data_IF_500548521790
#
_entry.id   IF_500548521790
#
_cell.length_a   1.000
_cell.length_b   1.000
_cell.length_c   1.000
_cell.angle_alpha   90.00
_cell.angle_beta   90.00
_cell.angle_gamma   90.00
#
_symmetry.space_group_name_H-M   'P 1'
#
loop_
_entity.id
_entity.type
_entity.pdbx_description
1 polymer ?
#
# COMPACT_ATOMS: atom_id res chain seq x y z
N UNK A 1 -19.01 16.48 8.91
CA UNK A 1 -18.03 17.13 8.33
C UNK A 1 -17.07 16.30 7.32
N UNK A 2 -16.45 16.38 6.13
CA UNK A 2 -15.89 15.81 5.51
C UNK A 2 -14.64 15.36 5.65
N UNK A 3 -13.36 14.39 5.67
CA UNK A 3 -12.85 14.10 5.87
C UNK A 3 -11.89 13.49 4.81
N UNK A 4 -10.75 13.31 4.18
CA UNK A 4 -9.93 13.14 3.62
C UNK A 4 -8.65 12.33 4.23
N UNK A 5 -8.80 11.01 3.31
CA UNK A 5 -7.56 10.18 3.51
C UNK A 5 -7.07 9.67 2.07
N UNK A 6 -5.49 10.77 2.06
CA UNK A 6 -4.70 10.86 0.86
C UNK A 6 -3.88 9.45 0.84
N UNK A 7 -3.81 8.39 0.20
CA UNK A 7 -3.35 7.35 0.12
C UNK A 7 -1.90 7.36 -0.83
N UNK A 8 -0.78 7.01 -0.68
CA UNK A 8 0.32 6.70 -1.78
C UNK A 8 0.90 5.15 -1.07
N UNK A 9 1.22 4.69 -2.19
CA UNK A 9 1.75 2.93 -1.98
C UNK A 9 3.23 3.43 -2.57
N UNK A 10 3.97 2.15 -1.52
CA UNK A 10 5.35 2.02 -2.51
C UNK A 10 5.13 0.61 -3.45
N UNK A 11 5.59 0.04 -3.94
CA UNK A 11 5.59 -0.67 -4.94
C UNK A 11 7.08 -1.71 -5.28
N UNK A 12 6.90 -3.00 -5.05
CA UNK A 12 8.07 -3.72 -5.85
C UNK A 12 7.96 -4.52 -6.92
N UNK A 13 8.43 -4.80 -7.92
CA UNK A 13 8.49 -5.59 -9.00
C UNK A 13 7.96 -7.19 -9.00
N UNK A 14 7.24 -7.63 -9.79
CA UNK A 14 6.82 -8.95 -9.26
C UNK A 14 7.42 -9.63 -10.70
N UNK A 15 8.45 -10.87 -10.90
CA UNK A 15 9.06 -11.23 -11.81
C UNK A 15 8.02 -11.83 -12.36
N UNK A 16 8.04 -11.99 -13.59
CA UNK A 16 6.84 -12.77 -14.73
C UNK A 16 7.15 -14.57 -14.10
N UNK A 17 8.39 -15.25 -14.12
CA UNK A 17 8.22 -15.98 -13.09
C UNK A 17 7.54 -16.24 -11.85
N UNK A 18 7.37 -15.35 -11.17
CA UNK A 18 6.62 -15.05 -9.73
C UNK A 18 5.51 -15.33 -9.82
N UNK A 19 4.69 -14.85 -11.16
CA UNK A 19 3.26 -14.11 -11.40
C UNK A 19 2.43 -15.79 -11.19
N UNK A 20 1.47 -15.61 -10.32
CA UNK A 20 0.97 -16.83 -10.43
C UNK A 20 -0.48 -16.60 -10.84
N UNK A 21 -1.59 -17.38 -11.31
CA UNK A 21 -2.28 -17.88 -11.69
C UNK A 21 -3.87 -17.09 -10.91
N UNK A 22 -3.05 -16.92 -9.48
CA UNK A 22 -3.86 -15.86 -8.35
C UNK A 22 -3.57 -14.90 -8.41
N UNK A 23 -2.42 -14.37 -9.04
CA UNK A 23 -1.39 -13.05 -8.73
C UNK A 23 -0.86 -12.57 -10.04
N UNK A 24 -1.41 -12.13 -11.12
CA UNK A 24 -0.95 -11.62 -12.27
C UNK A 24 -0.09 -10.71 -12.01
N UNK A 25 -0.37 -9.69 -11.42
CA UNK A 25 0.31 -8.63 -11.15
C UNK A 25 1.63 -7.98 -11.01
N UNK A 26 2.15 -6.90 -11.78
CA UNK A 26 3.62 -6.51 -12.18
C UNK A 26 4.18 -6.45 -11.04
N UNK A 27 3.40 -5.51 -10.12
CA UNK A 27 3.89 -4.87 -9.01
C UNK A 27 2.96 -5.40 -7.67
N UNK A 28 3.44 -5.05 -6.55
CA UNK A 28 3.28 -5.44 -5.23
C UNK A 28 3.57 -4.54 -3.96
N UNK A 29 2.90 -4.08 -3.42
CA UNK A 29 2.89 -3.09 -2.48
C UNK A 29 3.88 -3.58 -1.18
N UNK A 30 4.77 -2.67 -0.82
CA UNK A 30 5.51 -2.89 0.06
C UNK A 30 5.52 -1.72 1.01
N UNK A 31 4.56 -0.71 1.01
CA UNK A 31 4.34 0.60 2.31
C UNK A 31 3.21 1.04 1.55
N UNK A 32 2.48 1.21 2.40
CA UNK A 32 1.46 2.22 2.43
C UNK A 32 1.45 3.31 3.80
N UNK A 33 1.39 4.34 2.63
CA UNK A 33 1.15 5.70 3.70
C UNK A 33 0.03 6.61 3.42
N UNK A 34 -0.46 7.01 4.40
CA UNK A 34 -1.43 7.83 4.14
C UNK A 34 -1.36 9.08 5.49
N UNK A 35 -2.38 10.27 4.43
CA UNK A 35 -2.48 11.53 5.64
C UNK A 35 -4.24 11.34 5.70
N UNK A 36 -4.71 11.83 6.95
CA UNK A 36 -5.81 12.27 7.27
C UNK A 36 -6.08 13.78 7.20
N UNK A 37 -6.51 14.15 5.93
CA UNK A 37 -7.20 15.59 6.12
C UNK A 37 -8.70 15.77 7.05
N UNK A 38 -8.74 17.66 7.39
CA UNK A 38 -9.92 17.67 7.93
C UNK A 38 -10.88 18.17 7.17
N UNK A 39 -11.98 19.03 6.92
CA UNK A 39 -12.34 19.70 6.12
C UNK A 39 -12.10 21.08 5.32
N UNK A 40 -10.84 21.38 6.32
CA UNK A 40 -10.32 22.64 5.99
C UNK A 40 -8.94 22.24 5.34
N UNK A 41 -8.83 20.51 4.98
CA UNK A 41 -7.56 20.31 4.17
C UNK A 41 -5.70 20.33 4.90
N UNK A 42 -6.60 20.20 6.73
CA UNK A 42 -5.53 20.29 7.27
C UNK A 42 -5.02 18.90 7.50
N UNK A 43 -3.42 18.44 7.54
CA UNK A 43 -3.34 17.43 8.09
C UNK A 43 -3.54 17.15 9.49
N UNK A 44 -4.27 16.13 9.80
CA UNK A 44 -4.78 15.33 11.33
C UNK A 44 -4.73 14.63 11.95
N UNK A 45 -3.86 13.65 11.03
CA UNK A 45 -3.11 12.10 11.81
C UNK A 45 -2.76 11.73 10.33
N UNK A 46 -1.41 10.62 10.70
CA UNK A 46 -0.80 10.23 9.66
C UNK A 46 -0.96 8.34 9.62
N UNK A 47 -0.76 8.05 9.04
CA UNK A 47 -0.47 6.41 8.97
C UNK A 47 0.72 6.19 7.76
N UNK A 48 1.74 4.80 8.61
CA UNK A 48 2.31 4.74 7.53
C UNK A 48 3.17 3.24 8.48
N UNK A 49 2.49 2.17 6.99
CA UNK A 49 3.17 0.40 7.48
C UNK A 49 3.99 0.60 6.13
N UNK A 50 4.97 -0.62 6.76
CA UNK A 50 5.89 -1.28 5.35
C UNK A 50 4.31 -2.80 5.00
N UNK A 51 5.12 -3.26 4.43
CA UNK A 51 3.96 -4.48 4.01
C UNK A 51 5.05 -5.54 3.07
N UNK A 52 5.00 -6.34 3.73
CA UNK A 52 5.79 -8.10 3.35
C UNK A 52 5.38 -8.49 2.03
N UNK A 53 6.25 -8.21 0.77
CA UNK A 53 5.71 -8.80 -0.61
C UNK A 53 5.66 -10.12 -0.49
N UNK A 54 4.55 -10.71 -0.97
CA UNK A 54 4.43 -12.10 -1.49
C UNK A 54 5.25 -12.56 -2.97
N UNK A 55 4.74 -11.93 -3.68
CA UNK A 55 5.60 -12.39 -5.20
C UNK A 55 6.57 -11.51 -5.46
N UNK A 56 6.62 -10.40 -5.11
CA UNK A 56 7.89 -9.59 -5.41
C UNK A 56 8.70 -9.26 -4.53
N UNK A 57 9.89 -8.63 -5.09
CA UNK A 57 11.23 -8.45 -4.26
C UNK A 57 11.68 -7.19 -5.03
N UNK A 58 12.67 -6.80 -3.83
CA UNK A 58 13.05 -5.84 -4.25
C UNK A 58 14.61 -5.52 -4.83
N UNK A 59 14.69 -4.41 -5.44
CA UNK A 59 15.38 -4.50 -6.70
C UNK A 59 16.59 -3.35 -5.89
N UNK A 60 18.04 -3.16 -6.59
CA UNK A 60 18.55 -1.95 -5.84
C UNK A 60 18.15 -0.33 -6.76
N UNK A 61 17.05 -0.63 -7.72
CA UNK A 61 16.46 0.43 -8.30
C UNK A 61 15.72 1.15 -7.31
N UNK A 62 14.63 0.21 -6.68
CA UNK A 62 13.39 0.37 -5.76
C UNK A 62 13.87 0.89 -4.37
N UNK A 63 14.71 -0.04 -3.86
CA UNK A 63 15.97 0.32 -2.63
C UNK A 63 16.06 1.87 -2.65
N UNK A 64 17.41 2.26 -3.85
CA UNK A 64 17.59 3.57 -3.63
C UNK A 64 16.41 5.03 -3.94
N UNK A 65 15.39 4.14 -5.05
CA UNK A 65 13.94 5.52 -4.96
C UNK A 65 13.23 5.74 -3.91
N UNK A 66 13.23 4.76 -2.92
CA UNK A 66 12.30 4.69 -2.18
C UNK A 66 13.19 4.67 -0.51
N UNK A 67 14.32 4.39 -0.74
CA UNK A 67 15.00 3.96 1.13
C UNK A 67 14.57 2.78 1.25
N UNK A 68 13.85 2.07 0.95
CA UNK A 68 13.05 0.64 1.70
C UNK A 68 14.25 -0.17 1.44
N UNK A 69 14.49 -1.07 2.40
CA UNK A 69 15.41 -2.28 2.63
C UNK A 69 14.88 -3.50 2.49
N UNK A 70 15.12 -4.29 2.23
CA UNK A 70 14.90 -6.10 2.76
C UNK A 70 14.85 -6.64 3.98
N UNK A 71 15.63 -5.34 4.69
CA UNK A 71 15.35 -5.65 6.52
C UNK A 71 14.19 -5.05 6.76
N UNK A 72 14.05 -4.20 5.83
CA UNK A 72 12.73 -3.31 6.70
C UNK A 72 11.27 -3.93 6.30
N UNK A 73 11.18 -5.10 4.94
CA UNK A 73 10.14 -6.18 4.74
C UNK A 73 10.29 -6.98 5.42
N UNK A 74 11.20 -7.40 5.85
CA UNK A 74 11.33 -8.74 6.40
C UNK A 74 9.88 -8.95 7.70
N UNK A 75 10.20 -7.77 8.38
CA UNK A 75 9.48 -7.99 9.90
C UNK A 75 8.25 -7.37 9.34
N UNK A 76 7.82 -7.36 7.82
CA UNK A 76 6.57 -6.05 8.04
C UNK A 76 5.60 -6.94 8.18
N UNK A 77 4.52 -6.59 8.11
CA UNK A 77 3.14 -7.21 8.18
C UNK A 77 3.05 -7.59 6.73
N UNK A 78 1.96 -8.61 6.75
CA UNK A 78 1.48 -9.21 5.64
C UNK A 78 0.48 -8.27 5.09
N UNK A 79 -0.18 -8.46 3.97
CA UNK A 79 -0.86 -7.19 3.04
C UNK A 79 -1.83 -7.43 3.95
N UNK A 80 -2.56 -8.63 3.85
CA UNK A 80 -4.37 -8.79 4.93
C UNK A 80 -3.65 -8.33 6.14
N UNK A 81 -2.92 -8.35 6.79
CA UNK A 81 -2.70 -7.52 8.18
C UNK A 81 -2.66 -5.86 8.28
N UNK A 82 -1.56 -5.80 6.88
CA UNK A 82 -1.37 -3.67 6.96
C UNK A 82 -2.87 -3.41 6.19
N UNK A 83 -3.73 -4.05 5.57
CA UNK A 83 -5.15 -3.93 5.65
C UNK A 83 -5.83 -3.84 6.03
N UNK A 84 -5.94 -4.77 7.12
CA UNK A 84 -6.79 -4.33 8.37
C UNK A 84 -6.66 -4.04 9.17
N UNK A 85 -4.97 -3.27 9.42
CA UNK A 85 -4.80 -2.05 10.08
C UNK A 85 -5.06 -0.56 9.30
N UNK A 86 -4.66 -0.25 8.32
CA UNK A 86 -5.20 0.72 7.59
C UNK A 86 -6.39 0.95 7.60
N UNK A 87 -7.34 0.15 7.50
CA UNK A 87 -9.33 0.52 7.11
C UNK A 87 -9.43 1.10 8.93
N UNK A 88 -8.91 0.17 9.40
CA UNK A 88 -9.65 0.66 10.79
C UNK A 88 -8.83 2.06 11.47
N UNK A 89 -7.95 2.44 10.96
CA UNK A 89 -7.36 3.89 10.73
C UNK A 89 -8.16 4.76 10.36
N UNK A 90 -9.27 4.18 9.13
CA UNK A 90 -9.87 5.17 8.35
C UNK A 90 -11.01 5.48 8.72
N UNK A 91 -11.40 7.08 9.07
CA UNK A 91 -12.42 7.11 9.78
C UNK A 91 -13.76 6.58 8.64
N UNK A 92 -14.99 6.36 9.64
CA UNK A 92 -15.97 5.73 8.90
C UNK A 92 -16.25 6.29 7.44
N UNK A 93 -16.32 7.85 7.34
CA UNK A 93 -17.16 8.53 6.42
C UNK A 93 -15.76 9.20 5.35
N UNK A 94 -14.64 9.13 5.94
CA UNK A 94 -13.78 9.82 5.13
C UNK A 94 -13.99 9.30 3.62
N UNK A 95 -13.72 10.46 2.73
CA UNK A 95 -12.84 10.32 1.47
C UNK A 95 -12.11 9.92 1.12
N UNK A 96 -11.23 8.42 0.48
CA UNK A 96 -10.39 7.68 0.09
C UNK A 96 -9.77 8.25 -1.10
N UNK A 97 -8.73 9.23 -1.62
CA UNK A 97 -8.34 9.53 -3.07
C UNK A 97 -6.72 9.20 -2.53
N UNK A 98 -6.39 8.86 -3.77
CA UNK A 98 -4.81 9.16 -4.28
C UNK A 98 -4.49 10.40 -5.61
N UNK A 99 -3.38 10.62 -5.64
CA UNK A 99 -2.80 11.42 -7.18
C UNK A 99 -3.25 10.68 -8.21
N UNK A 100 -3.30 9.39 -8.02
CA UNK A 100 -3.53 8.50 -9.29
C UNK A 100 -4.37 7.83 -9.40
N UNK A 101 -5.23 6.91 -10.05
CA UNK A 101 -6.34 5.95 -10.08
C UNK A 101 -5.07 4.58 -9.65
N UNK A 102 -3.73 4.23 -10.18
CA UNK A 102 -3.16 3.31 -9.93
C UNK A 102 -3.06 2.57 -8.31
N UNK A 103 -2.90 3.77 -7.33
CA UNK A 103 -2.92 3.15 -5.99
C UNK A 103 -3.93 2.75 -5.66
N UNK A 104 -5.18 2.83 -5.88
CA UNK A 104 -6.37 2.91 -5.71
C UNK A 104 -6.86 1.57 -6.21
N UNK A 105 -6.23 1.26 -7.44
CA UNK A 105 -6.29 0.20 -8.40
C UNK A 105 -5.45 -0.82 -7.93
N UNK A 106 -4.58 -0.97 -7.42
CA UNK A 106 -3.09 -1.47 -6.86
C UNK A 106 -3.50 -2.48 -5.85
N UNK A 107 -4.23 -1.10 -4.48
CA UNK A 107 -4.78 -2.17 -3.43
C UNK A 107 -6.51 -2.88 -3.79
N UNK A 108 -6.88 -2.79 -5.08
CA UNK A 108 -8.05 -3.31 -5.41
C UNK A 108 -7.52 -4.57 -5.88
N UNK A 109 -7.12 -4.89 -6.45
CA UNK A 109 -6.27 -6.05 -7.20
C UNK A 109 -5.11 -6.91 -5.96
N UNK A 110 -4.65 -6.42 -5.22
CA UNK A 110 -4.20 -7.33 -3.94
C UNK A 110 -4.98 -7.81 -3.26
N UNK A 111 -6.08 -7.23 -2.88
CA UNK A 111 -6.87 -7.28 -2.56
C UNK A 111 -8.28 -8.71 -2.62
N UNK A 112 -8.29 -8.47 -4.22
CA UNK A 112 -8.98 -9.89 -4.95
C UNK A 112 -7.81 -10.98 -5.17
N UNK A 113 -6.94 -10.74 -5.73
CA UNK A 113 -6.05 -11.63 -5.37
C UNK A 113 -5.66 -12.70 -4.27
N UNK A 114 -5.77 -11.85 -3.11
CA UNK A 114 -5.01 -12.33 -1.64
C UNK A 114 -6.06 -12.78 -0.66
N UNK A 115 -7.58 -12.85 -1.60
CA UNK A 115 -8.63 -12.71 -0.84
C UNK A 115 -8.64 -12.08 0.82
N UNK A 116 -8.44 -10.94 0.86
CA UNK A 116 -8.52 -9.78 1.57
C UNK A 116 -9.81 -8.93 1.64
#
# INVERSE_FOLDING_TARGET
MNQYVVVDLEMCKVPYSNRKKEFHGANETIQIGAVLLNEKYEVVDEFNTYVRPEFGSLDWFITNLTGITSKDLKSAPTMREAMKAFIAWIPEDAFVVSWSDNDLKQIQKEAEAKLI
#
